data_IF_999000205910
#
_entry.id   IF_999000205910
#
_cell.length_a   1.000
_cell.length_b   1.000
_cell.length_c   1.000
_cell.angle_alpha   90.00
_cell.angle_beta   90.00
_cell.angle_gamma   90.00
#
_symmetry.space_group_name_H-M   'P 1'
#
loop_
_entity.id
_entity.type
_entity.pdbx_description
1 polymer ?
#
# COMPACT_ATOMS: atom_id res chain seq x y z
N UNK A 1 -44.72 -37.23 2.10
CA UNK A 1 -43.58 -36.78 3.36
C UNK A 1 -42.43 -37.96 2.33
N UNK A 2 -41.83 -37.57 1.28
CA UNK A 2 -41.04 -37.80 0.67
C UNK A 2 -39.99 -36.51 0.08
N UNK A 3 -38.69 -36.65 1.01
CA UNK A 3 -38.06 -35.68 0.70
C UNK A 3 -37.06 -36.07 -0.37
N UNK A 4 -37.14 -35.27 -1.40
CA UNK A 4 -36.34 -35.46 -3.03
C UNK A 4 -35.14 -34.80 -2.73
N UNK A 5 -34.55 -35.76 -2.76
CA UNK A 5 -32.50 -35.79 -2.46
C UNK A 5 -32.34 -34.87 -3.38
N UNK A 6 -31.43 -33.87 -2.88
CA UNK A 6 -30.47 -33.00 -3.59
C UNK A 6 -29.51 -33.11 -4.28
N UNK A 7 -29.81 -33.26 -5.53
CA UNK A 7 -28.44 -33.67 -5.99
C UNK A 7 -27.39 -32.71 -6.51
N UNK A 8 -26.62 -32.18 -5.32
CA UNK A 8 -25.88 -30.74 -5.46
C UNK A 8 -24.21 -31.52 -5.80
N UNK A 9 -24.31 -32.00 -7.24
CA UNK A 9 -23.27 -32.48 -7.72
C UNK A 9 -21.84 -31.61 -7.96
N UNK A 10 -21.75 -30.24 -7.39
CA UNK A 10 -20.95 -29.16 -7.56
C UNK A 10 -20.53 -28.60 -6.56
N UNK A 11 -19.47 -29.20 -5.47
CA UNK A 11 -18.97 -28.49 -4.17
C UNK A 11 -19.09 -27.19 -4.09
N UNK A 12 -18.43 -26.38 -5.62
CA UNK A 12 -17.76 -25.08 -5.34
C UNK A 12 -19.10 -24.04 -5.95
N UNK A 13 -20.42 -24.05 -6.03
CA UNK A 13 -21.11 -23.33 -6.41
C UNK A 13 -21.58 -22.57 -5.34
N UNK A 14 -22.10 -23.36 -3.98
CA UNK A 14 -22.88 -22.53 -3.23
C UNK A 14 -21.65 -21.70 -1.70
N UNK A 15 -20.53 -22.33 -2.10
CA UNK A 15 -19.30 -21.42 -1.19
C UNK A 15 -18.51 -20.23 -2.59
N UNK A 16 -19.42 -19.82 -3.40
CA UNK A 16 -18.88 -18.90 -4.20
C UNK A 16 -19.18 -17.79 -4.11
N UNK A 17 -20.53 -17.42 -3.49
CA UNK A 17 -21.37 -15.78 -3.12
C UNK A 17 -20.39 -15.56 -1.70
N UNK A 18 -19.72 -16.55 -0.79
CA UNK A 18 -19.35 -16.13 0.82
C UNK A 18 -18.20 -16.03 0.42
N UNK A 19 -17.64 -16.50 -0.04
CA UNK A 19 -16.11 -16.51 -0.61
C UNK A 19 -15.80 -15.19 -1.58
N UNK A 20 -16.37 -14.64 -2.25
CA UNK A 20 -16.56 -13.19 -3.29
C UNK A 20 -16.90 -12.32 -1.73
N UNK A 21 -17.80 -12.34 -1.15
CA UNK A 21 -18.34 -11.14 -0.56
C UNK A 21 -17.08 -11.35 0.81
N UNK A 22 -16.65 -11.78 1.69
CA UNK A 22 -15.61 -12.27 2.24
C UNK A 22 -14.01 -11.52 1.27
N UNK A 23 -14.20 -12.02 0.47
CA UNK A 23 -13.20 -11.43 -0.54
C UNK A 23 -13.66 -9.82 -0.72
N UNK A 24 -14.38 -9.70 -1.45
CA UNK A 24 -15.06 -7.64 -2.06
C UNK A 24 -14.91 -7.23 0.12
N UNK A 25 -15.44 -7.68 1.09
CA UNK A 25 -15.13 -7.04 2.30
C UNK A 25 -13.56 -7.26 2.60
N UNK A 26 -12.85 -8.19 2.34
CA UNK A 26 -11.32 -7.86 2.92
C UNK A 26 -10.21 -7.18 1.57
N UNK A 27 -10.67 -7.00 -0.07
CA UNK A 27 -10.34 -5.80 -0.02
C UNK A 27 -10.94 -4.78 -0.03
N UNK A 28 -11.84 -4.38 0.18
CA UNK A 28 -12.41 -3.20 0.93
C UNK A 28 -12.03 -2.81 1.82
N UNK A 29 -11.74 -3.64 3.03
CA UNK A 29 -11.06 -3.18 4.00
C UNK A 29 -9.48 -3.01 4.19
N UNK A 30 -9.09 -3.27 2.73
CA UNK A 30 -7.43 -3.41 2.71
C UNK A 30 -7.45 -1.68 2.10
N UNK A 31 -8.56 -1.32 1.39
CA UNK A 31 -8.51 -0.23 0.42
C UNK A 31 -8.61 0.58 1.13
N UNK A 32 -9.88 0.65 2.15
CA UNK A 32 -9.71 1.66 3.56
C UNK A 32 -8.72 2.17 4.23
N UNK A 33 -8.32 0.76 4.40
CA UNK A 33 -6.74 1.13 5.13
C UNK A 33 -5.57 2.27 4.39
N UNK A 34 -5.65 1.54 3.67
CA UNK A 34 -4.72 2.42 2.57
C UNK A 34 -5.17 3.60 2.20
N UNK A 35 -6.21 3.91 1.66
CA UNK A 35 -6.33 5.12 1.58
C UNK A 35 -7.02 6.10 2.56
N UNK A 36 -7.60 5.39 4.04
CA UNK A 36 -7.96 6.03 5.08
C UNK A 36 -6.53 6.40 5.80
N UNK A 37 -5.37 6.11 5.88
CA UNK A 37 -4.10 6.49 6.34
C UNK A 37 -3.83 7.67 5.53
N UNK A 38 -3.81 7.97 3.97
CA UNK A 38 -3.72 9.38 3.17
C UNK A 38 -4.26 10.25 3.94
N UNK A 39 -5.69 10.11 3.39
CA UNK A 39 -6.33 11.27 4.00
C UNK A 39 -5.73 11.73 5.62
N UNK A 40 -6.23 10.71 6.62
CA UNK A 40 -5.86 11.56 7.57
C UNK A 40 -4.54 11.78 8.30
N UNK A 41 -3.45 12.04 7.03
CA UNK A 41 -2.29 12.62 6.80
C UNK A 41 -2.45 14.28 6.26
N UNK A 42 -3.54 14.52 5.66
CA UNK A 42 -3.70 15.42 5.06
C UNK A 42 -4.26 16.55 6.40
N UNK A 43 -5.28 16.37 7.12
CA UNK A 43 -5.03 17.03 8.74
C UNK A 43 -4.69 17.07 9.42
N UNK A 44 -3.72 17.64 9.02
CA UNK A 44 -2.74 18.29 10.02
C UNK A 44 -2.04 19.78 9.65
N UNK A 45 -3.46 20.52 9.51
CA UNK A 45 -2.54 21.63 9.81
C UNK A 45 -3.28 23.15 9.45
N UNK A 46 -3.21 24.27 10.49
CA UNK A 46 -2.65 25.20 11.28
C UNK A 46 -2.62 25.70 12.15
N UNK A 47 -2.33 25.83 12.96
CA UNK A 47 -3.01 26.82 14.25
C UNK A 47 -1.51 28.24 13.33
N UNK A 48 -1.53 28.92 13.27
CA UNK A 48 -0.78 29.83 12.78
C UNK A 48 0.22 30.86 13.87
N UNK A 49 1.03 29.96 14.03
CA UNK A 49 2.28 31.16 15.19
C UNK A 49 2.79 31.82 14.37
N UNK A 50 2.92 33.53 14.71
CA UNK A 50 3.64 34.43 13.66
C UNK A 50 5.20 33.90 13.44
N UNK A 51 5.01 33.60 12.03
CA UNK A 51 6.16 33.37 11.83
C UNK A 51 7.48 34.60 11.02
N UNK A 52 8.34 34.67 11.82
CA UNK A 52 9.41 35.46 11.31
C UNK A 52 9.81 34.81 9.88
N UNK A 53 9.67 34.99 8.96
CA UNK A 53 10.12 34.30 7.87
C UNK A 53 11.42 33.65 8.05
N UNK A 54 12.16 32.41 7.60
CA UNK A 54 13.03 31.34 7.27
C UNK A 54 13.81 32.60 6.22
N UNK A 55 15.62 31.89 6.53
CA UNK A 55 16.21 33.28 5.65
C UNK A 55 16.26 32.25 4.65
N UNK A 56 15.94 31.25 4.07
CA UNK A 56 16.27 30.95 2.68
C UNK A 56 14.52 30.95 1.81
N UNK A 57 13.93 31.65 2.37
CA UNK A 57 12.97 32.18 1.62
C UNK A 57 12.78 33.53 0.92
N UNK A 58 13.70 33.92 1.95
CA UNK A 58 14.41 35.51 1.32
C UNK A 58 15.72 35.57 0.93
N UNK A 59 16.59 35.22 0.77
CA UNK A 59 17.85 35.01 0.43
C UNK A 59 18.29 33.44 -0.42
N UNK A 60 19.29 33.59 -1.03
CA UNK A 60 20.02 31.81 -1.97
C UNK A 60 20.43 31.58 -0.68
N UNK A 61 20.72 29.93 -0.72
CA UNK A 61 21.05 29.51 0.32
C UNK A 61 21.61 28.17 -0.35
N UNK A 62 22.57 28.09 0.43
CA UNK A 62 23.12 26.26 -0.34
C UNK A 62 23.24 25.27 0.50
N UNK A 63 22.79 24.04 0.33
CA UNK A 63 23.16 22.54 0.95
C UNK A 63 23.87 22.46 1.99
N UNK A 64 23.76 22.40 3.14
CA UNK A 64 24.93 22.18 4.08
C UNK A 64 25.12 20.78 4.56
N UNK A 65 24.10 20.36 4.44
CA UNK A 65 24.03 18.72 5.12
C UNK A 65 22.89 18.03 4.21
N UNK A 66 22.90 16.91 3.51
CA UNK A 66 22.03 15.99 2.67
C UNK A 66 21.07 15.90 3.55
N UNK A 67 20.02 15.35 2.70
CA UNK A 67 18.46 15.05 3.71
C UNK A 67 18.82 14.35 4.61
N UNK A 68 18.51 13.87 5.54
CA UNK A 68 18.08 12.96 6.92
C UNK A 68 17.20 13.01 7.90
N UNK A 69 16.96 11.80 8.10
CA UNK A 69 16.12 11.06 9.51
C UNK A 69 16.14 11.76 10.38
N UNK A 70 14.70 12.67 10.94
CA UNK A 70 15.15 12.95 12.36
C UNK A 70 14.75 12.27 13.40
N UNK A 71 15.75 12.49 14.34
CA UNK A 71 15.96 11.85 15.44
C UNK A 71 15.09 11.93 16.36
N UNK A 72 14.39 11.40 17.68
CA UNK A 72 13.46 11.26 18.42
C UNK A 72 13.68 12.79 19.41
N UNK A 73 14.79 13.28 19.37
CA UNK A 73 15.49 14.54 19.99
C UNK A 73 14.79 15.91 18.61
N UNK A 74 14.83 15.84 17.76
CA UNK A 74 14.49 16.60 16.41
C UNK A 74 13.21 16.78 15.93
N UNK A 75 12.13 15.07 16.13
CA UNK A 75 11.18 14.98 15.89
C UNK A 75 10.20 16.74 16.44
N UNK A 76 10.36 17.16 16.97
CA UNK A 76 9.70 18.55 17.91
C UNK A 76 10.29 19.56 17.59
N UNK A 77 11.27 19.27 15.79
CA UNK A 77 11.11 21.03 15.23
C UNK A 77 10.26 21.41 13.91
N UNK A 78 9.81 22.07 14.12
CA UNK A 78 8.45 22.51 13.14
C UNK A 78 8.92 22.08 11.47
N UNK A 79 10.54 21.85 11.20
CA UNK A 79 10.69 21.03 10.11
C UNK A 79 10.85 20.03 9.96
N UNK A 80 10.79 18.92 10.69
CA UNK A 80 10.66 17.76 10.81
C UNK A 80 9.48 17.27 11.22
N UNK A 81 8.24 18.08 11.12
CA UNK A 81 6.83 17.64 11.42
C UNK A 81 5.98 16.89 10.43
N UNK A 82 6.47 18.27 9.09
CA UNK A 82 5.70 17.90 7.96
C UNK A 82 6.50 16.53 7.35
N UNK A 83 7.41 16.40 7.69
CA UNK A 83 7.84 15.02 6.43
C UNK A 83 8.77 14.00 6.97
N UNK A 84 9.10 14.44 8.55
CA UNK A 84 10.26 13.40 9.15
C UNK A 84 11.52 13.30 8.93
N UNK A 85 11.84 14.14 7.64
CA UNK A 85 13.43 14.53 7.17
C UNK A 85 13.73 16.08 7.30
N UNK A 86 14.90 16.02 7.49
CA UNK A 86 15.50 17.69 7.08
C UNK A 86 16.83 17.63 6.52
N UNK A 87 16.78 18.78 5.77
CA UNK A 87 18.20 19.18 5.46
C UNK A 87 18.50 20.24 5.93
N UNK A 88 20.11 20.49 6.32
CA UNK A 88 20.91 21.43 7.00
C UNK A 88 20.93 22.21 5.34
N UNK A 89 21.02 23.75 6.07
CA UNK A 89 21.38 24.75 4.60
C UNK A 89 22.03 25.61 5.28
N UNK A 90 22.23 26.48 4.19
CA UNK A 90 23.74 27.91 4.99
C UNK A 90 22.82 28.77 3.79
N UNK A 91 22.15 30.45 4.48
CA UNK A 91 22.05 31.33 3.97
C UNK A 91 23.11 32.19 3.70
N UNK A 92 23.09 32.54 2.50
CA UNK A 92 24.68 33.13 2.51
C UNK A 92 24.47 34.39 2.89
N UNK A 93 23.68 35.07 2.37
CA UNK A 93 23.94 36.70 2.73
C UNK A 93 23.82 36.82 4.46
N UNK A 94 23.13 36.08 5.25
CA UNK A 94 23.33 35.99 6.67
C UNK A 94 23.88 35.50 7.50
N UNK A 95 24.72 34.56 6.17
CA UNK A 95 25.76 32.88 7.06
C UNK A 95 24.98 32.35 8.40
N UNK A 96 23.84 32.06 7.92
CA UNK A 96 22.76 31.85 8.81
C UNK A 96 22.62 30.05 8.57
N UNK A 97 22.80 29.17 9.21
CA UNK A 97 22.47 27.59 9.37
C UNK A 97 21.29 27.49 9.82
N UNK A 98 20.64 27.15 8.95
CA UNK A 98 18.89 26.66 9.22
C UNK A 98 18.48 25.36 8.94
N UNK A 99 17.61 24.46 9.48
CA UNK A 99 16.85 23.59 8.85
C UNK A 99 15.63 23.74 7.88
N UNK A 100 15.45 22.82 6.72
CA UNK A 100 14.29 22.78 6.20
C UNK A 100 13.59 21.26 5.94
N UNK A 101 12.43 20.73 5.86
CA UNK A 101 11.85 19.97 5.18
C UNK A 101 12.44 19.50 3.94
N UNK A 102 12.52 18.32 4.24
CA UNK A 102 13.11 17.87 2.78
C UNK A 102 12.32 16.77 2.41
N UNK A 103 12.22 16.55 1.12
CA UNK A 103 11.35 15.52 0.56
C UNK A 103 12.66 14.75 -0.03
N UNK A 104 13.06 13.68 0.90
CA UNK A 104 14.08 12.15 0.49
C UNK A 104 13.75 11.25 -0.70
N UNK A 105 14.40 11.40 -1.52
CA UNK A 105 14.37 10.50 -2.54
C UNK A 105 14.48 9.03 -2.26
N UNK A 106 15.44 8.95 -1.44
CA UNK A 106 15.45 7.51 -0.83
C UNK A 106 14.59 7.10 0.10
N UNK A 107 13.00 7.72 0.23
CA UNK A 107 12.10 7.25 1.22
C UNK A 107 11.63 6.88 0.17
N UNK A 108 11.00 7.67 -1.05
CA UNK A 108 10.01 7.22 -2.02
C UNK A 108 10.86 5.70 -3.26
N UNK A 109 11.96 5.41 -2.84
CA UNK A 109 12.69 4.37 -3.21
C UNK A 109 11.83 2.95 -2.66
N UNK A 110 12.12 3.35 -1.20
CA UNK A 110 12.27 2.02 -0.64
C UNK A 110 10.40 2.16 -0.26
N UNK A 111 9.77 3.25 -0.41
CA UNK A 111 8.13 2.68 -0.67
C UNK A 111 7.67 1.95 -1.99
N UNK A 112 8.35 2.54 -3.24
CA UNK A 112 8.32 2.04 -4.49
C UNK A 112 8.24 0.60 -4.35
N UNK A 113 9.78 -0.02 -3.67
CA UNK A 113 10.17 -1.36 -3.87
C UNK A 113 9.40 -2.40 -3.11
N UNK A 114 8.98 -1.75 -1.62
CA UNK A 114 7.28 -2.31 -0.83
C UNK A 114 6.40 -2.46 -1.77
N UNK A 115 6.00 -1.31 -2.11
CA UNK A 115 4.72 -1.46 -2.67
C UNK A 115 4.92 -2.41 -4.19
N UNK A 116 6.17 -1.69 -5.22
CA UNK A 116 5.85 -2.91 -6.26
C UNK A 116 6.19 -4.73 -5.89
N UNK A 117 7.07 -5.31 -5.10
CA UNK A 117 7.23 -6.16 -4.87
C UNK A 117 5.88 -7.39 -4.03
N UNK A 118 4.85 -5.93 -3.26
CA UNK A 118 4.02 -6.39 -2.57
C UNK A 118 2.62 -6.60 -4.25
N UNK A 119 2.67 -5.75 -4.69
CA UNK A 119 1.66 -5.98 -6.21
C UNK A 119 2.19 -7.16 -6.95
N UNK A 120 3.47 -7.28 -7.01
CA UNK A 120 4.03 -8.71 -7.64
C UNK A 120 3.72 -9.85 -6.76
N UNK A 121 3.95 -10.01 -5.80
CA UNK A 121 3.70 -11.18 -4.95
C UNK A 121 2.25 -11.37 -5.23
N UNK A 122 1.28 -10.36 -4.80
CA UNK A 122 0.07 -10.82 -4.91
C UNK A 122 -0.52 -11.19 -6.11
N UNK A 123 -0.03 -10.75 -7.35
CA UNK A 123 -0.01 -11.19 -8.81
C UNK A 123 0.21 -12.42 -9.15
N UNK A 124 1.16 -13.39 -8.58
CA UNK A 124 1.82 -14.36 -8.54
C UNK A 124 1.09 -15.29 -7.62
N UNK A 125 0.24 -14.78 -6.51
CA UNK A 125 -0.54 -15.91 -5.48
C UNK A 125 -2.17 -15.54 -6.29
N UNK A 126 -2.53 -15.09 -7.10
CA UNK A 126 -3.75 -14.84 -7.81
C UNK A 126 -3.44 -16.02 -9.06
N UNK A 127 -2.38 -15.71 -9.81
CA UNK A 127 -1.66 -16.72 -10.76
C UNK A 127 -2.15 -18.24 -10.67
N UNK A 128 -1.49 -18.58 -9.50
CA UNK A 128 -1.43 -19.83 -8.82
C UNK A 128 -3.00 -20.30 -8.43
N UNK A 129 -3.48 -19.64 -7.88
CA UNK A 129 -4.85 -19.51 -7.63
C UNK A 129 -5.65 -20.33 -8.98
N UNK A 130 -5.24 -19.36 -10.05
CA UNK A 130 -6.58 -19.11 -11.14
C UNK A 130 -5.94 -20.48 -11.64
N UNK A 131 -4.39 -21.04 -11.86
CA UNK A 131 -4.39 -22.14 -12.43
C UNK A 131 -4.76 -23.17 -11.69
N UNK A 132 -4.46 -23.49 -10.36
CA UNK A 132 -5.10 -24.53 -9.59
C UNK A 132 -6.14 -24.61 -10.04
N UNK A 133 -6.98 -24.03 -10.05
CA UNK A 133 -8.46 -23.88 -10.45
C UNK A 133 -8.43 -24.70 -11.74
N UNK A 134 -8.33 -23.94 -12.33
CA UNK A 134 -8.29 -24.30 -13.84
C UNK A 134 -7.65 -25.77 -14.07
N UNK A 135 -6.64 -26.29 -13.25
CA UNK A 135 -6.50 -27.54 -13.88
C UNK A 135 -7.38 -28.65 -12.88
N UNK A 136 -8.01 -28.13 -11.81
CA UNK A 136 -9.40 -29.32 -10.97
C UNK A 136 -10.35 -29.80 -11.60
N UNK A 137 -10.72 -28.08 -12.78
CA UNK A 137 -11.82 -27.93 -13.88
C UNK A 137 -11.73 -29.47 -14.57
N UNK A 138 -9.91 -28.99 -15.55
CA UNK A 138 -9.75 -30.43 -16.09
C UNK A 138 -9.70 -31.82 -16.00
N UNK A 139 -9.55 -31.79 -14.96
CA UNK A 139 -9.63 -32.78 -13.76
C UNK A 139 -10.76 -33.70 -13.86
N UNK A 140 -11.67 -32.74 -13.94
CA UNK A 140 -13.28 -33.34 -13.39
C UNK A 140 -13.95 -33.21 -14.89
N UNK A 141 -13.05 -33.11 -16.04
CA UNK A 141 -13.55 -32.91 -17.55
C UNK A 141 -13.23 -34.40 -17.93
N UNK A 142 -11.63 -34.55 -17.71
CA UNK A 142 -11.30 -35.56 -18.08
C UNK A 142 -11.71 -36.94 -17.97
N UNK A 143 -12.35 -37.20 -16.16
CA UNK A 143 -12.69 -37.89 -15.72
C UNK A 143 -14.17 -38.21 -15.84
N UNK A 144 -14.87 -37.23 -16.74
CA UNK A 144 -16.31 -37.46 -17.34
C UNK A 144 -16.07 -38.13 -18.63
N UNK A 145 -15.21 -37.52 -19.28
CA UNK A 145 -14.84 -38.41 -20.56
C UNK A 145 -14.44 -39.68 -20.20
N UNK A 146 -13.92 -40.27 -19.44
CA UNK A 146 -13.53 -41.44 -19.17
C UNK A 146 -14.51 -42.87 -19.13
N UNK A 147 -15.56 -42.05 -17.65
CA UNK A 147 -16.82 -42.64 -17.77
C UNK A 147 -17.58 -43.08 -18.93
N UNK A 148 -17.66 -42.26 -19.47
CA UNK A 148 -18.14 -42.53 -20.46
C UNK A 148 -17.67 -43.73 -22.14
N UNK A 149 -16.40 -43.94 -21.68
CA UNK A 149 -15.83 -44.88 -22.67
C UNK A 149 -15.77 -46.42 -22.02
N UNK A 150 -15.86 -46.09 -20.21
CA UNK A 150 -16.03 -47.45 -19.47
C UNK A 150 -17.86 -48.01 -19.68
N UNK A 151 -18.83 -46.96 -19.57
CA UNK A 151 -20.47 -47.20 -20.10
C UNK A 151 -20.72 -48.26 -21.65
N UNK A 152 -20.35 -48.23 -22.45
CA UNK A 152 -20.06 -48.83 -23.57
C UNK A 152 -19.98 -50.05 -23.27
#
# INVERSE_FOLDING_TARGET
>A
MGRMESDCRIPMLCLRPRVLALHALFWGLVSLRVFGAALLSEEKTTVARPVTNPCWQMEEFVVAVECFRCNAFQSSWAACTQTGYVEGINCIKSNKDEYKSCRSTLMEEHLFWKFEGAMLGLTVLFALVVVARQRSLDRLASEKVRRQIESI
#
